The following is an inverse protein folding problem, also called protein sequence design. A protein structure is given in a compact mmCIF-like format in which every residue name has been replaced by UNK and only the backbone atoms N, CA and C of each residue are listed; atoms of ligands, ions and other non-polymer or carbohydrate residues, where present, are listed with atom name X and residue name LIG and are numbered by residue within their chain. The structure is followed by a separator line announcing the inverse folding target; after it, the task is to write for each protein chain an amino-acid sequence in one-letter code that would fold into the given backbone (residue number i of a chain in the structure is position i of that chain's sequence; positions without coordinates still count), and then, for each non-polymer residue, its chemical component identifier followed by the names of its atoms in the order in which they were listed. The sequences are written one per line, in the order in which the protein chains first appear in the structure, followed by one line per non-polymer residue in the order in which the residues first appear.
data_IF_863684270193
#
_entry.id   IF_863684270193
#
_cell.length_a   1.000
_cell.length_b   1.000
_cell.length_c   1.000
_cell.angle_alpha   90.00
_cell.angle_beta   90.00
_cell.angle_gamma   90.00
#
_symmetry.space_group_name_H-M   'P 1'
#
loop_
_entity.id
_entity.type
_entity.pdbx_description
1 polymer ?
#
# COMPACT_ATOMS: atom_id res chain seq x y z
N UNK A 1 1.76 -13.00 -16.48
CA UNK A 1 2.47 -11.58 -16.67
C UNK A 1 2.88 -10.97 -15.01
N UNK A 2 3.64 -10.70 -14.62
CA UNK A 2 3.61 -10.36 -13.58
C UNK A 2 3.42 -9.04 -13.32
N UNK A 3 2.86 -8.86 -12.56
CA UNK A 3 2.76 -6.99 -12.11
C UNK A 3 2.86 -6.69 -11.12
N UNK A 4 3.68 -5.57 -10.73
CA UNK A 4 4.11 -5.25 -9.74
C UNK A 4 3.64 -3.89 -9.19
N UNK A 5 3.09 -3.33 -7.50
CA UNK A 5 2.27 -2.32 -7.15
C UNK A 5 3.25 -2.04 -6.35
N UNK A 6 4.20 -0.65 -7.08
CA UNK A 6 5.50 -0.08 -6.54
C UNK A 6 4.48 1.25 -5.61
N UNK A 7 4.65 1.81 -4.62
CA UNK A 7 4.44 2.63 -3.55
C UNK A 7 6.14 3.49 -3.63
N UNK A 8 6.28 4.46 -4.06
CA UNK A 8 7.60 5.02 -3.74
C UNK A 8 7.75 6.48 -3.85
N UNK A 9 7.64 7.73 -2.84
CA UNK A 9 7.80 9.09 -3.32
C UNK A 9 9.10 8.72 -3.99
N UNK A 10 9.00 9.08 -5.20
CA UNK A 10 10.36 9.28 -5.80
C UNK A 10 9.93 10.64 -6.80
N UNK A 11 11.23 11.45 -6.28
CA UNK A 11 11.14 12.92 -7.37
C UNK A 11 12.91 13.12 -7.25
N UNK A 12 13.29 12.33 -8.55
CA UNK A 12 14.53 13.73 -8.91
C UNK A 12 15.25 12.64 -10.36
N UNK A 13 15.80 13.61 -11.43
CA UNK A 13 16.07 13.99 -12.18
C UNK A 13 16.61 12.47 -13.54
N UNK A 14 16.16 12.23 -14.44
CA UNK A 14 16.77 11.59 -15.33
C UNK A 14 17.21 10.46 -15.90
N UNK A 15 16.88 9.49 -14.85
CA UNK A 15 16.44 7.75 -15.77
C UNK A 15 15.47 6.93 -14.63
N UNK A 16 14.12 6.99 -15.08
CA UNK A 16 12.92 6.78 -14.45
C UNK A 16 12.24 5.60 -15.42
N UNK A 17 12.36 4.51 -14.81
CA UNK A 17 11.63 3.51 -15.96
C UNK A 17 10.32 3.21 -14.85
N UNK A 18 9.07 3.70 -15.64
CA UNK A 18 7.64 3.76 -15.41
C UNK A 18 7.28 2.25 -14.76
N UNK A 19 6.25 1.79 -13.88
CA UNK A 19 5.96 0.87 -13.60
C UNK A 19 4.73 1.01 -13.02
N UNK A 20 3.86 1.29 -13.84
CA UNK A 20 2.49 1.32 -13.67
C UNK A 20 1.79 0.88 -14.82
N UNK A 21 1.33 -0.53 -15.16
CA UNK A 21 0.87 -0.90 -16.24
C UNK A 21 -1.16 -1.03 -16.36
N UNK A 22 -1.55 -0.03 -15.30
CA UNK A 22 -2.93 0.12 -15.38
C UNK A 22 -3.46 1.58 -16.12
N UNK A 23 -4.72 1.62 -16.51
CA UNK A 23 -5.64 2.20 -16.56
C UNK A 23 -6.25 3.07 -15.48
N UNK A 24 -6.52 4.07 -14.99
CA UNK A 24 -7.14 4.38 -13.95
C UNK A 24 -8.65 4.40 -14.31
N UNK A 25 -9.77 3.72 -13.86
CA UNK A 25 -11.43 4.08 -14.67
C UNK A 25 -12.18 4.59 -13.93
N UNK A 26 -11.81 4.77 -12.53
CA UNK A 26 -12.36 5.81 -11.64
C UNK A 26 -11.71 6.47 -10.32
N UNK A 27 -11.59 7.37 -9.97
CA UNK A 27 -11.34 8.32 -9.16
C UNK A 27 -12.48 8.58 -8.18
N UNK A 28 -12.01 7.92 -6.47
CA UNK A 28 -13.00 8.63 -5.12
C UNK A 28 -12.06 9.24 -4.14
N UNK A 29 -12.38 9.71 -3.18
CA UNK A 29 -11.83 10.02 -2.35
C UNK A 29 -12.77 9.44 -1.08
N UNK A 30 -12.32 8.65 -0.25
CA UNK A 30 -12.79 8.45 1.01
C UNK A 30 -13.78 9.62 1.59
N UNK A 31 -15.16 9.21 2.12
CA UNK A 31 -16.24 10.80 2.07
C UNK A 31 -16.54 10.29 3.46
N UNK A 32 -15.81 10.85 4.53
CA UNK A 32 -16.27 10.78 5.86
C UNK A 32 -17.56 10.94 6.73
N UNK A 33 -17.92 10.27 7.28
CA UNK A 33 -19.36 10.00 7.63
C UNK A 33 -19.74 12.04 8.55
N UNK A 34 -20.78 12.35 8.59
CA UNK A 34 -21.33 13.52 8.80
C UNK A 34 -20.89 13.66 10.31
N UNK A 35 -19.71 14.46 10.58
CA UNK A 35 -19.18 15.18 12.13
C UNK A 35 -18.36 14.17 12.67
N UNK A 36 -17.13 13.42 11.47
CA UNK A 36 -15.91 13.03 11.84
C UNK A 36 -15.14 13.24 11.00
N UNK A 37 -13.73 13.37 11.22
CA UNK A 37 -12.34 13.80 11.33
C UNK A 37 -11.35 12.11 11.10
N UNK A 38 -11.70 11.29 11.49
CA UNK A 38 -10.77 10.05 11.32
C UNK A 38 -8.87 9.93 10.77
N UNK A 39 -9.22 10.99 9.77
CA UNK A 39 -7.88 11.16 9.36
C UNK A 39 -7.56 12.08 8.73
N UNK A 40 -5.67 12.37 9.29
CA UNK A 40 -5.00 13.41 9.07
C UNK A 40 -4.99 13.71 7.80
N UNK A 41 -4.89 12.98 6.46
CA UNK A 41 -4.96 12.94 5.32
C UNK A 41 -5.81 11.56 4.55
N UNK A 42 -7.38 12.09 4.44
CA UNK A 42 -7.69 11.26 4.01
C UNK A 42 -7.45 10.14 2.74
N UNK A 43 -7.76 9.00 2.93
CA UNK A 43 -7.49 7.57 1.77
C UNK A 43 -8.21 8.20 0.50
N UNK A 44 -7.03 7.94 -0.34
CA UNK A 44 -7.03 8.03 -1.76
C UNK A 44 -7.37 6.44 -2.50
N UNK A 45 -8.92 6.69 -3.31
CA UNK A 45 -9.11 5.14 -3.75
C UNK A 45 -9.45 5.19 -5.25
N UNK A 46 -8.95 4.42 -5.95
CA UNK A 46 -8.85 4.51 -7.44
C UNK A 46 -9.09 3.40 -7.87
N UNK A 47 -10.39 2.50 -8.80
CA UNK A 47 -9.90 1.61 -9.61
C UNK A 47 -8.87 1.60 -10.91
N UNK A 48 -8.75 0.16 -11.03
CA UNK A 48 -7.41 0.24 -11.92
C UNK A 48 -7.88 -1.02 -12.37
N UNK A 49 -7.24 -1.21 -13.87
CA UNK A 49 -7.40 -2.70 -15.15
C UNK A 49 -6.19 -2.58 -15.04
N UNK A 50 -5.64 -4.18 -15.29
CA UNK A 50 -4.96 -4.55 -16.13
C UNK A 50 -5.04 -4.46 -17.39
N UNK A 51 -3.71 -3.52 -17.96
CA UNK A 51 -4.04 -3.49 -19.89
C UNK A 51 -3.68 -4.68 -20.40
N UNK A 52 -2.89 -5.63 -19.72
CA UNK A 52 -2.88 -6.79 -20.28
C UNK A 52 -3.51 -8.14 -19.62
N UNK A 53 -4.68 -8.13 -19.64
CA UNK A 53 -5.49 -9.11 -18.47
C UNK A 53 -6.93 -8.74 -18.46
N UNK A 54 -7.73 -9.74 -17.68
CA UNK A 54 -8.79 -9.37 -17.16
C UNK A 54 -8.89 -8.51 -15.73
N UNK A 55 -7.58 -9.01 -15.07
CA UNK A 55 -7.53 -8.37 -13.58
C UNK A 55 -7.89 -7.20 -13.12
N UNK A 56 -8.49 -6.17 -12.52
CA UNK A 56 -8.70 -5.08 -11.95
C UNK A 56 -8.50 -5.26 -10.62
N UNK A 57 -8.63 -4.15 -10.06
CA UNK A 57 -7.99 -3.85 -8.30
C UNK A 57 -8.98 -2.58 -7.93
N UNK A 58 -9.02 -1.83 -6.68
CA UNK A 58 -9.49 -1.05 -5.95
C UNK A 58 -8.27 -0.46 -5.16
N UNK A 59 -7.15 0.63 -5.23
CA UNK A 59 -6.79 0.83 -4.33
C UNK A 59 -7.15 1.81 -3.36
N UNK A 60 -6.79 1.70 -1.90
CA UNK A 60 -6.84 2.94 -0.86
C UNK A 60 -5.88 3.16 -0.15
N UNK A 61 -5.62 4.38 -0.84
CA UNK A 61 -3.77 4.70 -0.57
C UNK A 61 -4.18 5.36 0.63
N UNK A 62 -3.04 5.47 1.68
CA UNK A 62 -3.00 6.44 2.85
C UNK A 62 -1.60 6.94 3.05
N UNK A 63 -1.69 7.72 3.97
CA UNK A 63 0.08 7.98 4.77
C UNK A 63 -0.63 8.82 6.09
N UNK A 64 -0.33 7.81 7.13
CA UNK A 64 -0.99 8.41 8.73
C UNK A 64 -0.57 9.36 9.21
N UNK A 65 -1.00 10.08 9.66
CA UNK A 65 -0.59 10.88 11.14
C UNK A 65 0.69 9.80 11.75
N UNK A 66 1.97 9.86 12.07
CA UNK A 66 2.21 8.81 13.33
C UNK A 66 2.50 8.86 14.73
N UNK A 67 1.29 10.56 14.99
CA UNK A 67 0.85 10.49 16.71
C UNK A 67 -0.26 10.03 16.82
N UNK A 68 -1.17 9.27 15.47
CA UNK A 68 -2.90 9.05 15.45
C UNK A 68 -2.29 7.58 14.72
N UNK A 69 -1.21 7.18 14.35
CA UNK A 69 -1.25 5.76 13.69
C UNK A 69 -2.49 4.80 14.25
N UNK A 70 -2.04 4.20 15.24
CA UNK A 70 -3.33 3.48 15.63
C UNK A 70 -5.00 4.00 15.33
N UNK A 71 -5.52 5.13 15.11
CA UNK A 71 -6.35 5.55 15.39
C UNK A 71 -6.51 5.16 13.68
N UNK A 72 -6.16 6.20 13.14
CA UNK A 72 -5.93 5.89 11.37
C UNK A 72 -5.80 4.49 10.77
N UNK A 73 -4.67 3.43 11.32
CA UNK A 73 -5.15 2.38 10.44
C UNK A 73 -6.52 1.64 11.02
N UNK A 74 -7.15 1.78 12.28
CA UNK A 74 -8.22 1.18 12.59
C UNK A 74 -9.42 1.69 11.85
N UNK A 75 -9.53 3.19 11.52
CA UNK A 75 -10.82 3.57 10.41
C UNK A 75 -10.07 3.44 9.08
N UNK A 76 -9.37 2.94 8.72
CA UNK A 76 -9.27 1.78 7.41
C UNK A 76 -10.22 0.99 7.16
N UNK A 77 -10.70 0.06 8.18
CA UNK A 77 -11.85 -0.81 7.73
C UNK A 77 -13.27 0.32 7.43
N UNK A 78 -13.59 0.97 7.85
CA UNK A 78 -14.50 1.96 7.22
C UNK A 78 -14.73 2.51 6.28
N UNK A 79 -13.18 2.72 5.69
CA UNK A 79 -12.38 3.55 4.11
C UNK A 79 -13.04 2.00 3.25
N UNK A 80 -12.49 1.07 3.55
CA UNK A 80 -13.06 -0.12 2.56
C UNK A 80 -14.19 -0.73 3.03
N UNK A 81 -14.90 -0.54 3.68
CA UNK A 81 -16.21 -0.75 3.45
C UNK A 81 -17.00 0.43 2.50
N UNK A 82 -16.52 1.35 2.87
CA UNK A 82 -17.41 3.23 1.58
C UNK A 82 -16.80 2.32 0.42
N UNK A 83 -15.09 2.23 0.59
CA UNK A 83 -14.69 1.55 -1.12
C UNK A 83 -15.37 0.06 -1.69
N UNK A 84 -15.75 -0.99 -1.30
CA UNK A 84 -17.04 -1.68 -1.69
C UNK A 84 -18.33 -1.29 -1.88
N UNK A 85 -18.59 -0.54 -1.30
CA UNK A 85 -20.02 0.07 -1.74
C UNK A 85 -20.10 1.07 -3.04
N UNK A 86 -18.72 1.58 -2.90
CA UNK A 86 -18.51 2.39 -4.74
C UNK A 86 -18.37 1.76 -5.82
N UNK A 87 -17.82 0.42 -5.55
CA UNK A 87 -17.34 -0.62 -6.46
C UNK A 87 -18.07 -2.00 -5.98
N UNK A 88 -19.09 -1.77 -6.22
CA UNK A 88 -19.77 -3.50 -5.52
C UNK A 88 -19.60 -4.85 -6.21
N UNK A 89 -19.03 -4.44 -7.58
CA UNK A 89 -18.89 -5.56 -8.44
C UNK A 89 -16.96 -6.32 -8.58
N UNK A 90 -16.20 -5.46 -7.75
CA UNK A 90 -15.07 -5.45 -7.27
C UNK A 90 -14.72 -6.34 -5.81
N UNK A 91 -13.69 -7.29 -6.17
CA UNK A 91 -13.84 -8.45 -4.74
C UNK A 91 -11.78 -7.72 -4.43
N UNK A 92 -11.14 -7.38 -5.20
CA UNK A 92 -9.81 -7.45 -5.13
C UNK A 92 -9.33 -5.30 -4.55
N UNK A 93 -9.63 -5.67 -3.47
CA UNK A 93 -9.32 -4.32 -2.57
C UNK A 93 -7.89 -4.63 -1.54
N UNK A 94 -7.02 -3.40 -2.13
CA UNK A 94 -5.42 -3.23 -1.72
C UNK A 94 -5.53 -1.91 -1.13
N UNK A 95 -5.31 -2.34 0.65
CA UNK A 95 -5.10 -0.81 1.23
C UNK A 95 -3.47 -1.18 1.47
N UNK A 96 -3.01 0.00 1.05
CA UNK A 96 -1.67 0.13 1.09
C UNK A 96 -0.63 1.77 0.88
N UNK A 97 0.11 1.66 1.69
CA UNK A 97 1.04 2.83 1.90
C UNK A 97 2.37 3.10 3.07
N UNK A 98 1.89 4.04 3.65
CA UNK A 98 3.19 4.76 4.43
C UNK A 98 2.05 4.74 6.36
N UNK A 99 1.89 3.56 6.75
CA UNK A 99 0.92 3.06 7.96
C UNK A 99 1.70 3.54 9.59
N UNK A 100 3.08 4.23 9.25
CA UNK A 100 3.60 4.27 10.77
C UNK A 100 3.56 2.74 11.65
N UNK A 101 2.91 1.57 10.91
CA UNK A 101 2.52 0.19 11.57
C UNK A 101 3.68 -0.37 12.50
N UNK A 102 4.19 0.34 13.15
CA UNK A 102 5.46 -0.29 14.04
C UNK A 102 6.56 0.71 14.35
N UNK A 103 7.01 0.15 15.96
CA UNK A 103 8.10 0.90 16.60
C UNK A 103 6.89 1.49 17.74
N UNK A 104 7.23 3.19 17.90
CA UNK A 104 6.46 3.55 18.95
C UNK A 104 5.50 4.34 18.62
N UNK A 105 5.33 4.13 17.04
CA UNK A 105 4.06 4.66 16.74
C UNK A 105 2.70 3.59 16.48
N UNK A 106 2.95 2.59 16.44
CA UNK A 106 1.91 1.68 16.44
C UNK A 106 2.65 0.08 17.10
N UNK A 107 1.76 -0.72 17.67
CA UNK A 107 1.80 -1.97 18.63
C UNK A 107 1.53 -2.89 17.88
N UNK A 108 2.76 -3.75 17.07
CA UNK A 108 2.19 -4.85 15.76
C UNK A 108 1.68 -6.02 16.45
N UNK A 109 1.44 -6.00 17.90
CA UNK A 109 1.14 -7.10 19.22
C UNK A 109 -0.06 -7.03 19.41
N UNK A 110 -0.36 -5.96 18.95
CA UNK A 110 -1.85 -5.50 19.57
C UNK A 110 -3.14 -5.74 18.11
N UNK A 111 -4.32 -5.69 18.62
CA UNK A 111 -5.34 -6.45 17.75
C UNK A 111 -5.67 -4.75 17.15
N UNK A 112 -5.86 -5.00 15.91
CA UNK A 112 -6.53 -3.57 15.07
C UNK A 112 -7.69 -4.32 14.41
N UNK A 113 -8.56 -3.04 13.83
CA UNK A 113 -9.32 -3.52 13.10
C UNK A 113 -9.23 -4.63 11.49
N UNK A 114 -8.18 -4.30 11.17
CA UNK A 114 -7.31 -4.81 10.02
C UNK A 114 -7.29 -5.83 10.21
N UNK A 115 -7.23 -6.92 11.44
CA UNK A 115 -6.48 -8.09 11.70
C UNK A 115 -6.59 -9.33 11.01
N UNK A 116 -7.90 -9.17 10.25
CA UNK A 116 -8.83 -10.50 9.52
C UNK A 116 -8.13 -10.48 8.31
N UNK A 117 -7.60 -9.32 7.54
CA UNK A 117 -6.93 -9.15 6.27
C UNK A 117 -5.96 -9.76 6.20
N UNK A 118 -5.14 -9.94 4.74
CA UNK A 118 -4.08 -10.31 4.83
C UNK A 118 -2.93 -9.21 4.84
N UNK A 119 -1.86 -9.51 5.63
CA UNK A 119 -0.74 -8.81 5.34
C UNK A 119 0.54 -8.92 4.80
N UNK A 120 0.36 -8.35 3.70
CA UNK A 120 1.14 -9.22 2.33
C UNK A 120 2.97 -8.40 2.87
N UNK A 121 2.66 -6.94 3.03
CA UNK A 121 4.24 -6.40 3.99
C UNK A 121 3.73 -7.44 5.68
N UNK A 122 4.85 -8.28 6.38
CA UNK A 122 4.27 -8.49 7.33
C UNK A 122 5.72 -7.88 8.05
N UNK A 123 5.40 -7.86 9.49
CA UNK A 123 6.15 -7.55 10.65
C UNK A 123 7.37 -7.78 10.56
N UNK A 124 7.65 -8.45 9.45
CA UNK A 124 9.09 -9.60 9.09
C UNK A 124 9.97 -8.39 8.48
N UNK A 125 9.41 -7.36 8.02
CA UNK A 125 10.28 -6.51 6.62
C UNK A 125 10.40 -5.30 7.21
N UNK A 126 11.88 -4.60 7.34
CA UNK A 126 12.47 -3.64 7.26
C UNK A 126 12.18 -2.53 5.84
N UNK A 127 11.21 -1.59 6.17
CA UNK A 127 10.85 -0.96 5.00
C UNK A 127 11.72 0.64 5.41
N UNK A 128 12.56 0.62 5.88
CA UNK A 128 13.11 2.05 6.27
C UNK A 128 14.70 2.17 5.98
N UNK A 129 15.27 2.74 4.87
CA UNK A 129 16.74 3.07 4.94
C UNK A 129 17.59 3.26 5.98
N UNK A 130 17.12 3.41 7.04
CA UNK A 130 18.32 4.17 8.12
C UNK A 130 18.68 3.15 8.82
N UNK A 131 19.19 3.02 9.43
CA UNK A 131 19.64 1.96 10.57
C UNK A 131 18.56 1.82 11.52
N UNK A 132 17.49 1.48 11.01
CA UNK A 132 16.52 1.24 12.03
C UNK A 132 15.74 -0.32 10.97
N UNK A 133 14.89 -0.86 11.87
CA UNK A 133 14.51 -2.06 11.72
C UNK A 133 12.67 -2.04 12.04
N UNK A 134 12.21 -1.57 10.74
CA UNK A 134 10.46 -0.66 10.81
C UNK A 134 9.92 -1.14 9.72
N UNK A 135 8.56 -1.89 10.43
CA UNK A 135 7.63 -1.94 9.34
C UNK A 135 6.26 -0.98 9.02
N UNK A 136 6.97 -0.05 8.57
CA UNK A 136 5.85 1.48 8.16
C UNK A 136 4.84 1.04 7.39
N UNK A 137 5.52 1.19 6.06
CA UNK A 137 4.99 0.56 4.51
C UNK A 137 4.05 -0.91 5.04
N UNK A 138 3.23 -0.50 4.18
CA UNK A 138 2.33 -2.05 4.50
C UNK A 138 1.26 -2.00 2.58
N UNK A 139 1.06 -3.25 2.53
CA UNK A 139 0.48 -3.72 1.82
C UNK A 139 -0.77 -4.77 2.44
N UNK A 140 -2.03 -4.50 2.44
CA UNK A 140 -2.91 -5.47 3.02
C UNK A 140 -3.90 -5.49 1.84
N UNK A 141 -4.28 -7.07 1.71
CA UNK A 141 -5.29 -7.56 0.70
C UNK A 141 -6.81 -8.14 1.35
N UNK A 142 -7.57 -7.67 0.76
CA UNK A 142 -8.63 -8.50 1.23
C UNK A 142 -9.30 -9.95 0.54
N UNK A 143 -8.88 -9.93 -1.07
CA UNK A 143 -8.26 -11.65 -1.58
C UNK A 143 -7.14 -11.78 -1.93
N UNK A 144 -6.57 -13.27 -1.70
CA UNK A 144 -5.20 -13.52 -2.09
C UNK A 144 -5.19 -14.51 -3.24
N UNK A 145 -6.57 -14.72 -3.76
CA UNK A 145 -6.73 -15.58 -4.83
C UNK A 145 -5.27 -15.12 -6.04
N UNK A 146 -5.40 -13.62 -6.32
CA UNK A 146 -4.75 -13.47 -7.92
C UNK A 146 -3.10 -13.23 -6.91
N UNK A 147 -2.71 -13.86 -5.79
CA UNK A 147 -1.18 -13.05 -5.43
C UNK A 147 -0.70 -14.34 -6.32
N UNK A 148 -0.04 -13.94 -6.88
CA UNK A 148 1.20 -15.01 -7.94
C UNK A 148 2.67 -15.10 -7.58
N UNK A 149 3.07 -14.13 -7.04
CA UNK A 149 4.53 -14.34 -6.49
C UNK A 149 4.72 -13.35 -4.89
N UNK A 150 6.03 -12.79 -4.80
CA UNK A 150 6.26 -12.24 -4.08
C UNK A 150 5.76 -11.11 -3.25
N UNK A 151 5.31 -10.75 -2.28
CA UNK A 151 5.29 -9.05 -1.44
C UNK A 151 7.10 -8.82 -0.74
N UNK A 152 7.24 -8.05 -0.66
CA UNK A 152 8.26 -7.10 -0.17
C UNK A 152 8.70 -6.12 -0.51
N UNK A 153 10.00 -5.79 -0.07
CA UNK A 153 10.56 -4.12 -0.46
C UNK A 153 11.47 -4.04 -1.30
N UNK A 154 11.34 -3.40 -1.99
CA UNK A 154 12.39 -2.99 -2.86
C UNK A 154 13.53 -1.85 -2.34
N UNK A 155 14.73 -3.22 -2.51
CA UNK A 155 16.25 -2.74 -1.79
C UNK A 155 16.55 -2.00 -3.20
N UNK A 156 16.67 -1.02 -3.04
CA UNK A 156 17.30 -0.14 -4.39
C UNK A 156 18.46 0.85 -3.86
N UNK A 157 18.70 0.34 -3.05
CA UNK A 157 20.58 0.50 -2.27
C UNK A 157 21.31 -0.99 -2.55
N UNK A 158 21.09 -2.05 -2.31
CA UNK A 158 21.24 -3.03 -2.76
C UNK A 158 21.69 -3.40 -4.40
N UNK A 159 20.17 -3.13 -5.31
CA UNK A 159 20.07 -3.20 -6.47
C UNK A 159 21.14 -2.25 -7.44
N UNK A 160 21.09 -0.94 -7.02
CA UNK A 160 21.69 0.43 -7.02
C UNK A 160 23.49 0.20 -6.18
N UNK A 161 23.22 -0.55 -5.59
CA UNK A 161 25.23 -0.57 -4.82
C UNK A 161 25.19 0.91 -4.06
N UNK A 162 24.41 1.98 -3.79
CA UNK A 162 24.33 3.19 -2.95
C UNK A 162 24.90 3.12 -1.74
N UNK A 163 25.54 4.19 -0.98
CA UNK A 163 25.54 4.19 0.50
C UNK A 163 24.29 4.66 0.85
N UNK A 164 24.68 4.36 2.45
CA UNK A 164 23.41 4.77 3.05
C UNK A 164 23.24 6.48 3.23
N UNK A 165 24.22 7.42 2.24
CA UNK A 165 24.12 8.73 2.82
C UNK A 165 23.20 8.74 0.81
N UNK A 166 23.63 8.31 0.16
CA UNK A 166 22.81 8.54 -1.54
C UNK A 166 21.71 8.01 -1.33
N UNK A 167 21.37 6.42 -0.48
CA UNK A 167 19.97 5.93 -0.13
C UNK A 167 18.91 6.98 0.61
N UNK A 168 19.17 7.94 1.33
CA UNK A 168 18.42 8.16 2.32
C UNK A 168 18.19 9.95 1.72
N UNK A 169 19.20 10.23 0.95
CA UNK A 169 19.21 11.09 0.08
C UNK A 169 17.95 10.85 -0.85
N UNK A 170 17.90 9.89 -1.41
CA UNK A 170 16.51 9.29 -2.28
C UNK A 170 15.22 9.50 -1.37
N UNK A 171 14.95 9.05 -0.41
CA UNK A 171 14.03 8.63 0.41
C UNK A 171 14.55 7.99 2.06
N UNK A 172 14.09 8.27 2.72
CA UNK A 172 13.74 7.55 4.03
C UNK A 172 13.22 6.18 3.76
N UNK A 173 12.52 5.67 3.25
CA UNK A 173 11.97 4.83 2.91
C UNK A 173 11.76 3.88 1.59
N UNK A 174 11.86 2.37 2.06
CA UNK A 174 12.13 2.05 0.53
C UNK A 174 10.61 1.69 -0.12
N UNK A 175 10.39 1.21 -0.88
CA UNK A 175 8.96 0.92 -1.80
C UNK A 175 8.79 -0.74 -1.60
N UNK A 176 7.65 -0.75 -1.26
CA UNK A 176 6.87 -1.73 -0.66
C UNK A 176 6.31 -2.57 -2.25
N UNK A 177 6.44 -3.63 -3.20
CA UNK A 177 5.81 -3.91 -3.57
C UNK A 177 4.87 -5.47 -3.55
N UNK A 178 4.18 -6.14 -4.34
CA UNK A 178 3.52 -7.12 -4.69
C UNK A 178 3.45 -7.53 -5.84
N UNK A 179 3.25 -9.08 -6.13
CA UNK A 179 3.02 -9.26 -7.16
C UNK A 179 2.03 -10.27 -7.58
N UNK A 180 0.95 -9.86 -8.38
CA UNK A 180 -0.15 -10.17 -9.21
C UNK A 180 -0.40 -11.17 -10.35
N UNK A 181 -1.17 -12.22 -10.61
CA UNK A 181 -1.65 -12.84 -11.53
C UNK A 181 -2.46 -11.66 -12.25
N UNK A 182 -2.51 -11.49 -13.50
CA UNK A 182 -3.13 -10.26 -14.34
C UNK A 182 -4.29 -11.25 -15.21
N UNK A 183 -4.51 -12.72 -14.92
CA UNK A 183 -5.08 -13.57 -16.31
C UNK A 183 -6.14 -14.69 -15.55
N UNK A 184 -7.45 -14.48 -16.10
CA UNK A 184 -8.22 -15.29 -14.79
C UNK A 184 -8.62 -15.11 -12.98
N UNK A 185 -8.71 -13.83 -13.59
CA UNK A 185 -9.10 -13.29 -12.13
C UNK A 185 -10.78 -13.45 -11.83
N UNK A 186 -11.30 -13.73 -10.49
CA UNK A 186 -12.39 -13.99 -10.39
C UNK A 186 -12.96 -13.49 -9.57
N UNK A 187 -14.12 -12.23 -9.97
CA UNK A 187 -15.01 -11.01 -9.09
C UNK A 187 -15.81 -12.26 -8.99
#
# INVERSE_FOLDING_TARGET
MKMICLIGHVFKEDRIRYWFYYIIQKRSCFSEPEGTDPFHRQPYIASFKSLHGDYDAVLIVIHTDPDEATEEINALDEALEHAQDVYPDEQDFIILGDFNADGRYFDEDSSSDLEDYYWAIDDTHDTTTKSTDYTYDRIILTDTSDLYGQASVFRYDLEYQLTEEETVAVSDHYPVYAEFNVSGDVD
#
